data_IF_449788923246
#
_entry.id   IF_449788923246
#
_cell.length_a   1.000
_cell.length_b   1.000
_cell.length_c   1.000
_cell.angle_alpha   90.00
_cell.angle_beta   90.00
_cell.angle_gamma   90.00
#
_symmetry.space_group_name_H-M   'P 1'
#
loop_
_entity.id
_entity.type
_entity.pdbx_description
1 polymer ?
#
# COMPACT_ATOMS: atom_id res chain seq x y z
N UNK A 1 21.29 14.55 29.29
CA UNK A 1 20.69 15.76 28.75
C UNK A 1 20.10 14.98 27.75
N UNK A 2 19.78 14.42 27.26
CA UNK A 2 19.17 13.35 25.47
C UNK A 2 18.69 14.96 24.87
N UNK A 3 19.58 15.17 23.65
CA UNK A 3 18.78 15.71 22.90
C UNK A 3 18.02 15.59 21.97
N UNK A 4 16.29 16.10 22.14
CA UNK A 4 15.26 15.48 20.64
C UNK A 4 16.08 15.40 19.42
N UNK A 5 17.09 16.23 18.81
CA UNK A 5 17.67 16.17 17.69
C UNK A 5 17.56 15.08 17.31
N UNK A 6 18.19 14.19 18.10
CA UNK A 6 18.99 12.77 18.12
C UNK A 6 17.83 11.47 17.45
N UNK A 7 16.60 12.49 18.05
CA UNK A 7 15.33 11.05 18.08
C UNK A 7 14.88 10.64 16.82
N UNK A 8 15.24 11.69 15.71
CA UNK A 8 14.61 11.10 14.03
C UNK A 8 15.64 10.22 13.70
N UNK A 9 17.04 10.52 14.01
CA UNK A 9 18.30 9.90 13.11
C UNK A 9 18.19 8.41 13.84
N UNK A 10 18.16 8.18 15.19
CA UNK A 10 17.99 6.94 15.61
C UNK A 10 16.64 6.19 15.67
N UNK A 11 15.50 6.73 15.03
CA UNK A 11 14.39 6.24 14.36
C UNK A 11 14.60 5.35 13.30
N UNK A 12 15.14 6.13 12.25
CA UNK A 12 15.39 6.08 10.79
C UNK A 12 16.71 4.60 10.98
N UNK A 13 17.82 5.07 11.83
CA UNK A 13 18.63 4.26 11.89
C UNK A 13 18.25 2.09 11.95
N UNK A 14 17.07 1.99 13.21
CA UNK A 14 16.41 1.13 13.49
C UNK A 14 15.39 1.40 12.58
N UNK A 15 14.95 1.85 11.78
CA UNK A 15 13.76 1.57 10.80
C UNK A 15 12.51 1.56 11.51
N UNK A 16 12.54 2.14 12.47
CA UNK A 16 11.12 2.25 13.27
C UNK A 16 10.14 3.65 13.16
N UNK A 17 8.62 3.60 13.91
CA UNK A 17 8.40 5.36 13.60
C UNK A 17 8.66 5.74 14.77
N UNK A 18 8.63 7.20 15.00
CA UNK A 18 9.04 7.84 15.90
C UNK A 18 8.27 7.44 17.57
N UNK A 19 6.78 7.40 16.88
CA UNK A 19 6.04 6.77 18.09
C UNK A 19 6.28 5.75 18.73
N UNK A 20 7.01 4.49 17.77
CA UNK A 20 7.38 3.54 18.15
C UNK A 20 8.69 3.59 19.07
N UNK A 21 9.58 4.60 18.52
CA UNK A 21 10.97 4.91 19.72
C UNK A 21 10.56 5.41 21.11
N UNK A 22 9.37 6.25 20.69
CA UNK A 22 8.99 6.97 22.01
C UNK A 22 8.13 5.70 23.49
N UNK A 23 7.83 4.41 22.66
CA UNK A 23 7.36 3.77 23.52
C UNK A 23 6.01 3.63 23.32
N UNK A 24 5.00 4.05 22.26
CA UNK A 24 3.57 4.21 21.61
C UNK A 24 3.42 2.78 21.49
N UNK A 25 2.30 2.40 21.88
CA UNK A 25 1.98 0.89 21.27
C UNK A 25 1.30 1.46 20.04
N UNK A 26 1.90 1.26 18.91
CA UNK A 26 1.14 1.34 17.33
C UNK A 26 0.27 -0.40 17.43
N UNK A 27 -0.88 -0.07 17.69
CA UNK A 27 -1.90 -0.84 17.73
C UNK A 27 -2.07 -1.75 16.10
N UNK A 28 -1.06 -1.74 15.41
CA UNK A 28 -0.72 -2.44 14.43
C UNK A 28 0.24 -2.87 14.09
N UNK A 29 -0.07 -4.30 14.62
CA UNK A 29 0.46 -5.72 14.12
C UNK A 29 1.56 -5.42 13.24
N UNK A 30 3.06 -5.94 13.40
CA UNK A 30 3.86 -5.54 12.44
C UNK A 30 2.87 -7.18 11.47
N UNK A 31 2.86 -6.59 10.33
CA UNK A 31 2.36 -7.31 9.27
C UNK A 31 3.95 -8.34 8.79
N UNK A 32 3.45 -9.27 9.22
CA UNK A 32 5.05 -10.10 9.01
C UNK A 32 5.21 -9.80 7.66
N UNK A 33 6.51 -9.32 7.30
CA UNK A 33 7.07 -9.81 5.52
C UNK A 33 6.15 -11.30 5.46
N UNK A 34 5.40 -11.39 4.99
CA UNK A 34 5.04 -12.70 4.08
C UNK A 34 5.52 -12.65 2.77
N UNK A 35 5.92 -13.73 2.45
CA UNK A 35 5.63 -12.88 0.85
C UNK A 35 5.22 -12.13 0.18
N UNK A 36 6.15 -11.58 -0.37
CA UNK A 36 5.52 -10.30 -1.45
C UNK A 36 3.73 -10.92 -1.70
N UNK A 37 3.07 -10.02 -1.94
CA UNK A 37 1.42 -9.54 -1.80
C UNK A 37 1.18 -10.38 -3.77
N UNK A 38 0.65 -11.24 -3.61
CA UNK A 38 0.14 -11.84 -5.35
C UNK A 38 0.28 -10.70 -6.48
N UNK A 39 -0.39 -9.73 -5.30
CA UNK A 39 -0.80 -8.66 -6.36
C UNK A 39 0.88 -7.80 -6.84
N UNK A 40 1.53 -7.57 -5.75
CA UNK A 40 2.78 -7.12 -5.99
C UNK A 40 3.76 -7.36 -6.90
N UNK A 41 3.95 -9.33 -6.93
CA UNK A 41 4.54 -9.85 -7.87
C UNK A 41 4.14 -9.70 -8.75
N UNK A 42 2.67 -9.71 -9.01
CA UNK A 42 2.11 -9.58 -10.51
C UNK A 42 2.61 -7.97 -11.41
N UNK A 43 2.56 -6.97 -10.40
CA UNK A 43 3.05 -5.64 -10.53
C UNK A 43 4.45 -5.60 -11.27
N UNK A 44 5.48 -6.18 -10.47
CA UNK A 44 6.61 -6.60 -10.95
C UNK A 44 6.85 -7.33 -12.04
N UNK A 45 5.87 -8.16 -12.47
CA UNK A 45 6.27 -9.03 -13.64
C UNK A 45 5.70 -7.85 -14.68
N UNK A 46 4.43 -7.55 -14.46
CA UNK A 46 3.85 -5.83 -15.35
C UNK A 46 5.04 -5.03 -15.81
N UNK A 47 5.94 -4.94 -15.35
CA UNK A 47 7.07 -3.64 -15.05
C UNK A 47 7.74 -3.81 -16.32
N UNK A 48 7.64 -5.47 -15.93
CA UNK A 48 9.09 -6.03 -17.01
C UNK A 48 8.42 -6.87 -18.61
N UNK A 49 7.33 -6.45 -18.72
CA UNK A 49 6.39 -6.68 -19.94
C UNK A 49 6.87 -5.73 -21.29
N UNK A 50 7.08 -6.06 -22.61
CA UNK A 50 7.01 -5.08 -23.53
C UNK A 50 5.43 -3.92 -23.16
N UNK A 51 6.44 -2.58 -24.04
CA UNK A 51 5.04 -1.57 -23.73
C UNK A 51 3.85 -1.69 -24.42
N UNK A 52 3.67 -2.23 -25.08
CA UNK A 52 2.39 -3.28 -25.76
C UNK A 52 1.60 -3.94 -24.93
N UNK A 53 2.12 -4.99 -24.03
CA UNK A 53 1.52 -5.72 -23.25
C UNK A 53 1.22 -4.81 -21.90
N UNK A 54 2.19 -4.16 -21.76
CA UNK A 54 1.64 -3.21 -20.07
C UNK A 54 0.49 -2.25 -20.98
N UNK A 55 0.44 -1.20 -21.99
CA UNK A 55 -1.27 -0.98 -22.27
C UNK A 55 -2.07 -1.91 -22.04
N UNK A 56 -2.24 -2.92 -22.92
CA UNK A 56 -3.44 -4.05 -22.63
C UNK A 56 -3.38 -4.34 -21.29
N UNK A 57 -2.77 -4.34 -20.71
CA UNK A 57 -3.29 -4.58 -18.80
C UNK A 57 -3.76 -3.75 -18.05
N UNK A 58 -2.95 -2.43 -18.64
CA UNK A 58 -3.30 -1.57 -17.86
C UNK A 58 -5.50 -0.77 -18.87
N UNK A 59 -5.54 -1.13 -19.76
CA UNK A 59 -6.66 -0.79 -19.89
C UNK A 59 -7.70 -1.94 -19.85
N UNK A 60 -7.33 -3.00 -19.40
CA UNK A 60 -8.05 -4.04 -18.76
C UNK A 60 -8.08 -3.77 -16.81
N UNK A 61 -6.94 -3.19 -16.52
CA UNK A 61 -7.45 -3.04 -15.08
C UNK A 61 -8.43 -1.55 -15.21
N UNK A 62 -8.05 -0.77 -16.02
CA UNK A 62 -8.80 0.72 -16.13
C UNK A 62 -11.02 -0.13 -15.93
N UNK A 63 -11.38 -1.09 -16.76
CA UNK A 63 -12.13 -1.58 -17.15
C UNK A 63 -13.01 -2.48 -16.02
N UNK A 64 -12.11 -2.78 -15.14
CA UNK A 64 -12.34 -3.13 -13.88
C UNK A 64 -12.95 -2.60 -12.76
N UNK A 65 -11.64 -1.60 -12.79
CA UNK A 65 -11.69 -0.28 -11.60
C UNK A 65 -13.26 0.43 -12.09
N UNK A 66 -13.50 0.68 -13.64
CA UNK A 66 -15.24 1.36 -13.32
C UNK A 66 -16.41 0.93 -13.68
N UNK A 67 -16.32 -0.53 -13.57
CA UNK A 67 -16.92 -1.80 -13.16
C UNK A 67 -17.14 -1.96 -11.62
N UNK A 68 -16.17 -2.03 -11.03
CA UNK A 68 -16.79 -2.28 -9.27
C UNK A 68 -17.32 -0.27 -8.65
N UNK A 69 -16.61 0.59 -9.23
CA UNK A 69 -16.94 1.93 -9.03
C UNK A 69 -18.74 1.91 -9.21
N UNK A 70 -18.96 1.63 -10.49
CA UNK A 70 -20.57 1.45 -11.11
C UNK A 70 -21.64 0.75 -10.22
N UNK A 71 -20.86 -0.61 -9.26
CA UNK A 71 -21.48 -1.40 -8.29
C UNK A 71 -21.49 -0.36 -6.64
N UNK A 72 -20.82 0.43 -7.03
CA UNK A 72 -20.45 0.94 -5.41
C UNK A 72 -21.42 2.05 -5.87
N UNK A 73 -22.02 2.56 -6.57
CA UNK A 73 -22.76 3.43 -7.26
C UNK A 73 -24.29 2.80 -7.17
N UNK A 74 -24.57 2.07 -7.69
CA UNK A 74 -25.60 1.38 -7.27
C UNK A 74 -26.33 1.09 -6.04
N UNK A 75 -25.45 0.74 -5.32
CA UNK A 75 -26.37 0.03 -3.75
C UNK A 75 -26.06 1.28 -2.73
N UNK A 76 -25.57 2.49 -3.12
CA UNK A 76 -26.17 3.66 -2.85
C UNK A 76 -27.11 4.39 -2.88
N UNK A 77 -27.88 3.65 -4.09
CA UNK A 77 -29.50 4.30 -4.46
C UNK A 77 -30.35 3.74 -4.21
N UNK A 78 -30.42 2.55 -2.87
CA UNK A 78 -31.20 1.57 -2.44
C UNK A 78 -31.72 1.85 -1.01
N UNK A 79 -30.93 3.02 -0.28
CA UNK A 79 -30.82 3.40 1.17
C UNK A 79 -31.49 4.71 1.30
N UNK A 80 -32.62 5.31 0.35
CA UNK A 80 -33.33 6.12 0.39
C UNK A 80 -35.22 6.20 -0.02
#
# INVERSE_FOLDING_TARGET
>A
MLQLSVLPAVAKLLSVSLERLLGGETEHTPRKRGPTSRLEQQIEVIIQLPKARQKMVTEMLDAVIAQAQQQETGSKRDDF
#
